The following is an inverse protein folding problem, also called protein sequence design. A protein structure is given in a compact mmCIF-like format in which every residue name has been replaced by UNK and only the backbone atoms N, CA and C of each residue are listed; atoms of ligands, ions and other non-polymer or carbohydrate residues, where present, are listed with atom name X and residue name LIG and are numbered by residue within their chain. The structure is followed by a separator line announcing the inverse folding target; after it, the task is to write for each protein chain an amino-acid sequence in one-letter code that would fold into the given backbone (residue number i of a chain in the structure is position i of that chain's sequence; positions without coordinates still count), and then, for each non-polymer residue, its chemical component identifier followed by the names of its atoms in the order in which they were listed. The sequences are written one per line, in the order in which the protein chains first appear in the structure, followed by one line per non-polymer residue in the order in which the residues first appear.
data_IF_743542954144
#
_entry.id   IF_743542954144
#
_cell.length_a   1.000
_cell.length_b   1.000
_cell.length_c   1.000
_cell.angle_alpha   90.00
_cell.angle_beta   90.00
_cell.angle_gamma   90.00
#
_symmetry.space_group_name_H-M   'P 1'
#
loop_
_entity.id
_entity.type
_entity.pdbx_description
1 polymer ?
#
# COMPACT_ATOMS: atom_id res chain seq x y z
N UNK A 1 -24.46 -27.47 11.65
CA UNK A 1 -24.58 -26.03 11.34
C UNK A 1 -23.35 -25.17 11.75
N UNK A 2 -21.77 -25.00 11.63
CA UNK A 2 -21.08 -23.73 12.04
C UNK A 2 -21.99 -22.37 11.76
N UNK A 3 -22.40 -21.28 12.55
CA UNK A 3 -22.71 -20.18 12.94
C UNK A 3 -22.00 -19.27 11.47
N UNK A 4 -22.76 -18.48 10.94
CA UNK A 4 -21.93 -17.56 9.90
C UNK A 4 -21.10 -16.86 10.71
N UNK A 5 -19.49 -16.92 10.42
CA UNK A 5 -18.88 -16.32 11.29
C UNK A 5 -19.26 -14.73 11.32
N UNK A 6 -19.40 -14.03 11.80
CA UNK A 6 -19.74 -12.58 11.76
C UNK A 6 -18.89 -11.48 12.16
N UNK A 7 -17.48 -12.01 12.58
CA UNK A 7 -16.34 -11.26 12.93
C UNK A 7 -16.44 -9.98 12.65
N UNK A 8 -15.93 -9.91 11.16
CA UNK A 8 -15.77 -9.12 10.29
C UNK A 8 -17.19 -7.74 10.39
N UNK A 9 -18.25 -7.95 10.64
CA UNK A 9 -19.43 -7.08 10.72
C UNK A 9 -19.11 -6.54 12.22
N UNK A 10 -18.62 -7.38 13.08
CA UNK A 10 -18.09 -6.64 14.38
C UNK A 10 -17.17 -5.79 14.67
N UNK A 11 -16.10 -6.21 13.83
CA UNK A 11 -14.99 -5.55 13.85
C UNK A 11 -15.48 -4.29 13.20
N UNK A 12 -16.12 -4.10 11.95
CA UNK A 12 -16.58 -3.02 11.40
C UNK A 12 -16.88 -2.19 12.58
N UNK A 13 -18.42 -2.29 12.91
CA UNK A 13 -19.18 -1.99 14.24
C UNK A 13 -18.57 -1.05 15.53
N UNK A 14 -17.15 -1.93 15.77
CA UNK A 14 -16.58 -1.60 16.67
C UNK A 14 -15.50 0.08 16.07
N UNK A 15 -14.97 -0.27 15.21
CA UNK A 15 -14.12 0.36 14.20
C UNK A 15 -14.88 1.89 14.05
N UNK A 16 -16.62 1.78 13.71
CA UNK A 16 -17.40 2.92 13.86
C UNK A 16 -17.15 3.98 15.03
N UNK A 17 -17.14 2.88 16.13
CA UNK A 17 -17.28 3.68 17.21
C UNK A 17 -15.72 3.92 17.97
N UNK A 18 -15.16 3.67 17.54
CA UNK A 18 -13.81 4.06 17.43
C UNK A 18 -13.36 5.71 16.57
N UNK A 19 -13.61 5.66 15.57
CA UNK A 19 -13.65 6.97 14.81
C UNK A 19 -14.62 7.75 15.17
N UNK A 20 -15.64 7.37 15.94
CA UNK A 20 -16.53 8.55 16.88
C UNK A 20 -15.88 8.88 17.92
N UNK A 21 -14.78 8.24 18.64
CA UNK A 21 -14.24 8.97 19.86
C UNK A 21 -13.23 10.19 19.59
N UNK A 22 -13.33 10.72 20.21
CA UNK A 22 -11.68 11.64 20.72
C UNK A 22 -10.98 10.92 21.65
N UNK A 23 -11.20 10.43 22.56
CA UNK A 23 -10.87 10.14 23.96
C UNK A 23 -10.99 8.98 24.25
N UNK A 24 -9.48 7.75 24.63
CA UNK A 24 -9.60 6.75 25.41
C UNK A 24 -9.77 6.31 26.60
N UNK A 25 -10.73 6.36 27.56
CA UNK A 25 -10.36 5.98 28.95
C UNK A 25 -9.64 4.85 29.11
N UNK A 26 -8.63 4.60 30.32
CA UNK A 26 -7.76 3.25 30.87
C UNK A 26 -8.77 1.94 30.34
N UNK A 27 -8.32 0.89 29.32
CA UNK A 27 -8.79 -0.73 29.29
C UNK A 27 -9.99 -0.06 28.22
N UNK A 28 -10.54 1.01 27.64
CA UNK A 28 -11.72 0.64 26.76
C UNK A 28 -11.45 0.39 25.06
N UNK A 29 -10.25 0.58 24.84
CA UNK A 29 -9.19 0.59 23.37
C UNK A 29 -8.64 -0.74 23.66
N UNK A 30 -8.13 -1.30 24.66
CA UNK A 30 -7.39 -2.27 24.92
C UNK A 30 -8.73 -3.55 24.83
N UNK A 31 -9.63 -3.46 25.76
CA UNK A 31 -10.82 -4.48 25.85
C UNK A 31 -11.44 -4.19 24.31
N UNK A 32 -11.35 -3.46 23.83
CA UNK A 32 -12.04 -3.78 22.27
C UNK A 32 -11.10 -4.93 21.10
N UNK A 33 -10.18 -4.51 21.37
CA UNK A 33 -8.64 -5.07 20.34
C UNK A 33 -8.66 -6.44 20.89
N UNK A 34 -9.20 -6.42 22.24
CA UNK A 34 -9.38 -7.90 22.91
C UNK A 34 -10.02 -9.10 22.15
N UNK A 35 -11.92 -8.18 21.96
CA UNK A 35 -12.74 -9.32 21.40
C UNK A 35 -12.22 -9.87 20.41
N UNK A 36 -13.08 -11.28 20.79
CA UNK A 36 -12.75 -12.66 19.84
C UNK A 36 -13.42 -12.08 18.72
N UNK A 37 -13.93 -11.02 18.31
CA UNK A 37 -13.84 -10.66 16.67
C UNK A 37 -12.67 -10.12 15.94
N UNK A 38 -11.83 -9.27 16.95
CA UNK A 38 -10.83 -9.22 16.70
C UNK A 38 -9.61 -9.83 16.70
N UNK A 39 -10.03 -10.87 17.37
CA UNK A 39 -8.81 -11.79 17.53
C UNK A 39 -8.70 -12.90 16.24
N UNK A 40 -10.50 -13.32 15.81
CA UNK A 40 -10.76 -14.26 14.61
C UNK A 40 -10.45 -13.17 13.33
N UNK A 41 -10.91 -12.33 12.91
CA UNK A 41 -10.29 -11.74 11.93
C UNK A 41 -8.61 -10.88 11.74
N UNK A 42 -8.50 -10.96 13.30
CA UNK A 42 -6.71 -10.90 13.22
C UNK A 42 -6.09 -12.40 12.33
N UNK A 43 -6.59 -13.43 12.69
CA UNK A 43 -6.11 -14.48 12.64
C UNK A 43 -6.40 -15.05 10.96
N UNK A 44 -7.67 -14.49 10.69
CA UNK A 44 -7.41 -14.32 9.23
C UNK A 44 -6.73 -13.40 8.34
N UNK A 45 -6.46 -12.53 8.69
CA UNK A 45 -5.06 -11.71 8.04
C UNK A 45 -4.14 -12.22 8.23
N UNK A 46 -3.66 -12.75 9.65
CA UNK A 46 -2.33 -13.52 9.60
C UNK A 46 -2.30 -14.58 8.55
N UNK A 47 -3.27 -15.84 8.36
CA UNK A 47 -3.49 -16.66 7.70
C UNK A 47 -3.25 -16.59 6.51
N UNK A 48 -3.85 -15.13 5.77
CA UNK A 48 -3.53 -14.97 4.39
C UNK A 48 -2.17 -14.15 3.44
N UNK A 49 -1.83 -13.86 5.33
CA UNK A 49 -0.29 -12.73 4.11
C UNK A 49 0.98 -13.45 4.99
N UNK A 50 0.85 -14.31 5.97
CA UNK A 50 1.74 -14.94 6.73
C UNK A 50 1.57 -16.59 6.94
N UNK A 51 2.39 -17.47 6.30
CA UNK A 51 2.37 -18.73 6.28
C UNK A 51 2.95 -19.15 7.72
N UNK A 52 2.27 -19.96 8.67
CA UNK A 52 2.38 -20.48 9.72
C UNK A 52 4.07 -20.97 9.77
N UNK A 53 5.00 -20.16 9.78
CA UNK A 53 6.60 -19.83 9.90
C UNK A 53 6.80 -20.75 11.30
N UNK A 54 6.32 -20.87 12.18
CA UNK A 54 6.67 -21.04 13.46
C UNK A 54 5.15 -20.36 14.26
N UNK A 55 4.99 -21.58 15.74
CA UNK A 55 3.91 -21.00 16.25
C UNK A 55 4.05 -19.48 17.05
N UNK A 56 5.03 -19.29 17.60
CA UNK A 56 5.28 -18.09 18.59
C UNK A 56 5.63 -16.87 17.04
N UNK A 57 5.87 -16.91 16.52
CA UNK A 57 6.20 -15.81 15.09
C UNK A 57 4.40 -15.92 14.73
N UNK A 58 3.81 -16.70 14.48
CA UNK A 58 2.48 -16.49 14.16
C UNK A 58 0.86 -15.70 14.95
N UNK A 59 1.19 -16.15 16.28
CA UNK A 59 1.16 -15.52 17.66
C UNK A 59 1.13 -13.96 17.77
N UNK A 60 2.87 -13.75 17.55
CA UNK A 60 2.96 -12.24 17.80
C UNK A 60 2.33 -11.09 16.49
N UNK A 61 2.60 -11.71 15.19
CA UNK A 61 1.93 -11.21 13.90
C UNK A 61 0.57 -11.25 14.10
N UNK A 62 -0.43 -11.95 15.01
CA UNK A 62 -1.35 -11.99 15.17
C UNK A 62 -2.31 -10.69 16.31
N UNK A 63 -1.56 -10.72 17.27
CA UNK A 63 -1.49 -9.61 18.03
C UNK A 63 -1.35 -8.76 17.34
N UNK A 64 -0.41 -8.22 16.39
CA UNK A 64 0.12 -6.96 15.70
C UNK A 64 -0.88 -6.67 14.69
N UNK A 65 -1.49 -7.66 13.98
CA UNK A 65 -3.16 -7.45 12.91
C UNK A 65 -4.60 -6.98 14.11
N UNK A 66 -4.23 -7.00 15.43
CA UNK A 66 -5.32 -7.17 16.59
C UNK A 66 -4.79 -5.77 16.79
N UNK A 67 -3.88 -5.31 16.91
CA UNK A 67 -3.18 -3.93 17.59
C UNK A 67 -3.83 -2.64 16.03
N UNK A 68 -3.27 -3.44 14.94
CA UNK A 68 -3.45 -2.48 13.37
C UNK A 68 -4.81 -2.86 13.23
N UNK A 69 -6.10 -3.81 13.85
CA UNK A 69 -7.37 -3.41 13.93
C UNK A 69 -8.48 -2.31 14.17
N UNK A 70 -6.97 -2.19 15.97
CA UNK A 70 -7.59 -1.13 16.58
C UNK A 70 -7.23 0.01 16.53
N UNK A 71 -5.84 0.57 15.81
CA UNK A 71 -5.40 1.69 15.48
C UNK A 71 -5.86 2.18 13.96
N UNK A 72 -5.93 1.43 13.32
CA UNK A 72 -6.24 1.99 11.99
C UNK A 72 -8.15 2.74 12.04
N UNK A 73 -8.88 3.02 12.56
CA UNK A 73 -9.76 4.19 12.73
C UNK A 73 -9.29 5.42 12.93
N UNK A 74 -8.21 5.26 13.99
CA UNK A 74 -7.05 6.76 14.41
C UNK A 74 -6.12 7.11 13.47
N UNK A 75 -5.53 5.93 13.13
CA UNK A 75 -4.90 6.12 11.75
C UNK A 75 -5.43 6.86 10.27
N UNK A 76 -6.49 6.78 10.00
CA UNK A 76 -7.47 7.43 9.29
C UNK A 76 -8.13 8.98 9.04
N UNK A 77 -7.72 9.59 11.16
CA UNK A 77 -7.46 10.55 11.29
C UNK A 77 -6.54 11.64 10.75
N UNK A 78 -5.30 11.28 10.82
CA UNK A 78 -3.69 11.78 10.62
C UNK A 78 -4.22 12.37 9.14
N UNK A 79 -3.96 13.87 9.34
CA UNK A 79 -3.36 14.54 8.22
C UNK A 79 -2.53 13.72 7.46
N UNK A 80 -2.08 14.42 6.13
CA UNK A 80 -1.32 14.05 5.37
C UNK A 80 -0.56 12.82 5.14
N UNK A 81 -1.56 11.64 5.81
CA UNK A 81 -0.83 10.04 5.54
C UNK A 81 -1.37 9.42 4.60
N UNK A 82 -0.80 8.48 3.95
CA UNK A 82 -1.76 7.55 3.64
C UNK A 82 -2.12 6.59 3.50
N UNK A 83 -3.80 6.46 2.99
CA UNK A 83 -5.01 5.75 4.23
C UNK A 83 -4.65 4.62 3.95
N UNK A 84 -5.79 3.95 5.22
CA UNK A 84 -5.84 2.68 5.55
C UNK A 84 -6.86 1.92 4.33
N UNK A 85 -7.53 2.81 3.83
CA UNK A 85 -8.61 2.38 2.25
C UNK A 85 -7.69 2.50 1.08
N UNK A 86 -6.46 3.25 1.31
CA UNK A 86 -5.95 3.65 0.08
C UNK A 86 -5.58 2.65 -0.43
N UNK A 87 -5.31 2.96 -2.34
CA UNK A 87 -4.28 2.50 -3.33
C UNK A 87 -3.55 2.76 -3.70
N UNK A 88 -2.54 2.46 -4.63
CA UNK A 88 -1.55 3.01 -5.46
C UNK A 88 -2.50 4.72 -6.39
N UNK A 89 -3.75 4.03 -6.90
CA UNK A 89 -4.90 4.94 -7.89
C UNK A 89 -4.64 6.38 -6.77
N UNK A 90 -4.62 5.86 -5.74
CA UNK A 90 -5.43 7.55 -4.63
C UNK A 90 -3.64 8.69 -4.45
N UNK A 91 -3.11 7.93 -4.32
CA UNK A 91 -1.24 8.66 -4.54
C UNK A 91 -1.68 9.11 -5.98
N UNK A 92 -1.53 8.44 -6.78
CA UNK A 92 -1.42 9.06 -8.43
C UNK A 92 -2.40 9.95 -8.67
N UNK A 93 -3.64 9.95 -7.69
CA UNK A 93 -4.80 10.98 -8.39
C UNK A 93 -4.68 12.07 -7.42
N UNK A 94 -4.03 11.82 -5.98
CA UNK A 94 -3.52 13.42 -5.20
C UNK A 94 -2.61 13.96 -5.75
N UNK A 95 -1.52 13.50 -6.59
CA UNK A 95 -0.22 13.99 -7.59
C UNK A 95 -1.11 14.67 -8.63
N UNK A 96 -1.80 14.03 -9.11
CA UNK A 96 -2.97 14.67 -10.26
C UNK A 96 -3.46 15.60 -10.00
N UNK A 97 -3.76 16.09 -9.40
CA UNK A 97 -5.04 17.10 -8.60
C UNK A 97 -4.21 17.86 -8.13
N UNK A 98 -2.85 17.96 -7.72
CA UNK A 98 -1.75 19.03 -7.13
C UNK A 98 -1.14 19.84 -8.14
N UNK A 99 -1.06 19.02 -9.14
CA UNK A 99 -0.05 19.36 -10.54
C UNK A 99 -0.75 19.34 -11.91
N UNK A 100 -2.17 19.88 -11.34
CA UNK A 100 -2.75 19.95 -12.63
C UNK A 100 -3.01 21.73 -13.18
N UNK A 101 -3.25 22.48 -14.06
CA UNK A 101 -2.88 23.79 -14.02
C UNK A 101 -3.92 24.57 -13.44
N UNK A 102 -4.84 24.34 -12.52
CA UNK A 102 -5.40 25.04 -11.93
C UNK A 102 -4.84 25.24 -10.35
N UNK A 103 -4.46 24.44 -9.78
CA UNK A 103 -3.82 24.07 -8.44
C UNK A 103 -2.58 24.70 -8.57
N UNK A 104 -1.86 24.53 -9.36
CA UNK A 104 -0.56 24.81 -9.60
C UNK A 104 0.84 24.72 -8.68
N UNK A 105 0.65 23.42 -7.87
CA UNK A 105 1.59 23.51 -7.07
C UNK A 105 2.93 22.88 -7.78
N UNK A 106 3.86 23.45 -8.30
CA UNK A 106 4.76 22.88 -9.42
C UNK A 106 5.85 22.50 -9.07
N UNK A 107 6.36 23.04 -7.62
CA UNK A 107 7.22 22.46 -7.02
C UNK A 107 7.01 21.53 -6.08
N UNK A 108 8.03 20.64 -5.70
CA UNK A 108 8.12 19.32 -4.79
C UNK A 108 9.58 18.87 -4.14
N UNK A 109 9.34 18.77 -3.04
CA UNK A 109 10.67 17.60 -2.71
C UNK A 109 10.00 16.35 -1.97
N UNK A 110 10.91 15.19 -2.40
CA UNK A 110 11.03 13.89 -2.02
C UNK A 110 11.65 13.48 -1.00
N UNK A 111 11.54 12.93 -0.32
CA UNK A 111 12.41 13.05 0.93
C UNK A 111 11.69 11.29 1.54
N UNK A 112 12.68 10.44 1.47
CA UNK A 112 12.93 9.05 2.48
C UNK A 112 13.28 9.72 3.75
N UNK A 113 12.78 9.36 4.62
CA UNK A 113 12.87 9.66 6.06
C UNK A 113 13.13 8.14 6.73
N UNK A 114 14.53 8.41 7.35
CA UNK A 114 14.97 7.16 8.10
C UNK A 114 14.77 6.96 9.39
N UNK A 115 14.19 5.97 9.39
CA UNK A 115 13.42 5.00 10.40
C UNK A 115 14.50 5.46 12.36
N UNK A 116 14.34 5.86 13.03
CA UNK A 116 14.96 6.56 14.05
C UNK A 116 13.95 5.37 15.26
N UNK A 117 14.95 4.78 16.08
CA UNK A 117 13.81 4.17 17.33
C UNK A 117 13.31 5.66 17.98
N UNK A 118 12.33 5.78 18.43
CA UNK A 118 11.60 7.23 19.19
C UNK A 118 10.40 6.46 20.02
N UNK A 119 10.51 5.85 21.02
CA UNK A 119 9.43 5.10 21.93
C UNK A 119 8.88 6.70 22.36
N UNK A 120 9.17 7.50 22.52
CA UNK A 120 8.80 8.70 23.16
C UNK A 120 8.10 9.63 22.31
N UNK A 121 8.65 9.90 21.31
CA UNK A 121 7.51 10.46 20.20
C UNK A 121 6.42 9.84 19.81
N UNK A 122 6.22 8.26 19.49
CA UNK A 122 5.32 7.39 19.63
C UNK A 122 4.61 7.76 20.20
N UNK A 123 4.92 7.41 21.52
CA UNK A 123 3.82 7.44 22.67
C UNK A 123 2.92 9.24 23.47
N UNK A 124 3.66 10.37 22.68
CA UNK A 124 3.53 11.50 22.56
C UNK A 124 2.52 11.13 21.41
N UNK A 125 2.58 11.30 20.28
CA UNK A 125 1.65 10.95 18.90
C UNK A 125 0.58 10.13 19.43
N UNK A 126 0.47 9.43 19.65
CA UNK A 126 -0.24 8.30 20.25
C UNK A 126 -1.43 9.43 21.29
N UNK A 127 -0.70 9.95 22.34
CA UNK A 127 -1.48 11.32 22.98
C UNK A 127 -2.45 12.48 22.42
N UNK A 128 -1.78 12.56 21.08
CA UNK A 128 -1.98 13.60 20.52
C UNK A 128 -2.89 13.25 19.73
N UNK A 129 -3.12 12.07 19.61
CA UNK A 129 -4.16 11.14 18.77
C UNK A 129 -5.74 10.63 19.71
N UNK A 130 -5.36 11.15 20.47
CA UNK A 130 -6.13 11.05 21.98
C UNK A 130 -6.19 9.41 22.62
N UNK A 131 -5.53 8.70 22.38
CA UNK A 131 -4.91 7.27 22.66
C UNK A 131 -4.49 7.15 24.22
N UNK A 132 -4.91 7.64 24.74
CA UNK A 132 -4.39 7.58 26.53
C UNK A 132 -4.67 7.11 27.26
N UNK A 133 -5.57 5.11 26.47
CA UNK A 133 -5.65 4.02 26.83
C UNK A 133 -4.17 3.37 27.30
N UNK A 134 -3.95 3.15 29.12
CA UNK A 134 -2.84 3.44 29.34
C UNK A 134 -2.76 1.79 29.09
N UNK A 135 -3.67 0.88 29.10
CA UNK A 135 -3.24 -1.01 29.05
C UNK A 135 -2.68 -1.15 27.46
N UNK A 136 -3.52 -0.24 26.63
CA UNK A 136 -3.20 -0.45 24.96
C UNK A 136 -2.30 0.25 24.84
N UNK A 137 -1.66 1.46 25.45
CA UNK A 137 -0.20 1.51 24.99
C UNK A 137 0.45 1.35 25.68
N UNK A 138 0.68 0.41 26.72
CA UNK A 138 1.84 -0.75 27.29
C UNK A 138 1.82 -1.92 26.27
N UNK A 139 0.32 -2.21 25.62
CA UNK A 139 0.82 -3.57 24.69
C UNK A 139 1.70 -3.02 23.43
N UNK A 140 0.68 -1.69 23.10
CA UNK A 140 1.24 -1.10 21.74
C UNK A 140 2.39 -0.70 21.36
N UNK A 141 3.26 -0.46 22.79
CA UNK A 141 5.25 -0.35 23.00
C UNK A 141 5.26 -1.48 22.96
N UNK A 142 5.13 -2.52 23.31
CA UNK A 142 5.87 -3.67 23.63
C UNK A 142 5.82 -4.50 21.78
N UNK A 143 4.79 -4.26 21.23
CA UNK A 143 5.07 -4.50 19.91
C UNK A 143 5.87 -3.35 19.07
N UNK A 144 5.91 -2.19 19.25
CA UNK A 144 6.82 -1.42 18.57
C UNK A 144 8.21 -1.99 19.04
N UNK A 145 8.75 -2.08 20.46
CA UNK A 145 9.86 -2.33 20.49
C UNK A 145 10.60 -3.77 20.09
N UNK A 146 9.20 -4.96 20.02
CA UNK A 146 9.92 -6.35 19.08
C UNK A 146 9.88 -5.71 17.63
N UNK A 147 9.50 -5.41 17.20
CA UNK A 147 8.96 -5.16 15.74
C UNK A 147 9.99 -3.80 15.02
N UNK A 148 10.41 -2.80 15.62
CA UNK A 148 11.02 -1.65 14.76
C UNK A 148 11.79 -1.87 13.60
N UNK A 149 12.66 -3.12 14.36
CA UNK A 149 14.05 -3.17 13.77
C UNK A 149 14.14 -4.71 12.74
N UNK A 150 12.70 -4.93 12.68
CA UNK A 150 12.46 -6.48 11.83
C UNK A 150 12.71 -5.70 10.48
N UNK A 151 13.07 -7.25 9.93
CA UNK A 151 12.55 -6.66 8.42
C UNK A 151 11.82 -7.66 7.61
N UNK A 152 11.89 -7.84 5.94
CA UNK A 152 10.62 -8.25 5.73
C UNK A 152 9.31 -7.97 6.00
N UNK A 153 8.24 -8.85 5.93
CA UNK A 153 6.95 -8.72 6.20
C UNK A 153 6.73 -7.93 7.57
N UNK A 154 7.36 -8.83 8.52
CA UNK A 154 6.89 -8.25 9.78
C UNK A 154 6.94 -7.13 9.94
N UNK A 155 8.52 -6.54 9.73
CA UNK A 155 8.86 -5.16 9.67
C UNK A 155 7.63 -4.15 8.59
N UNK A 156 7.97 -4.82 7.61
CA UNK A 156 6.77 -4.22 6.66
C UNK A 156 5.29 -3.82 7.52
N UNK A 157 4.32 -4.56 8.13
CA UNK A 157 3.04 -4.76 8.89
C UNK A 157 4.33 -3.55 10.02
N UNK A 158 4.88 -3.40 10.74
CA UNK A 158 4.78 -2.93 11.89
C UNK A 158 5.02 -1.57 11.57
N UNK A 159 5.60 -1.48 9.84
CA UNK A 159 5.89 0.09 9.44
C UNK A 159 4.65 0.30 9.17
N UNK A 160 3.77 -0.01 8.51
CA UNK A 160 2.31 0.09 8.33
C UNK A 160 1.40 0.62 9.52
N UNK A 161 1.47 0.40 10.57
CA UNK A 161 1.34 0.52 11.78
C UNK A 161 1.34 1.84 12.30
N UNK A 162 3.36 1.80 12.49
CA UNK A 162 3.63 2.92 13.40
C UNK A 162 3.87 4.22 12.81
N UNK A 163 4.02 3.74 11.48
CA UNK A 163 4.93 5.11 10.92
C UNK A 163 4.12 6.46 10.72
N UNK A 164 2.72 6.19 10.49
CA UNK A 164 1.74 6.91 10.33
C UNK A 164 1.93 7.50 11.92
N UNK A 165 2.02 7.65 12.77
CA UNK A 165 2.31 8.02 14.02
C UNK A 165 3.33 8.69 14.18
N UNK A 166 4.67 7.80 13.52
CA UNK A 166 6.00 9.14 13.94
C UNK A 166 6.09 10.05 12.82
N UNK A 167 6.09 10.00 12.13
CA UNK A 167 6.49 10.52 10.52
C UNK A 167 5.20 11.98 10.24
N UNK A 168 5.39 13.08 10.40
CA UNK A 168 4.20 14.07 10.32
C UNK A 168 4.42 14.67 8.92
N UNK A 169 4.13 15.15 8.23
CA UNK A 169 4.26 15.71 7.30
C UNK A 169 3.03 17.39 6.50
N UNK A 170 4.42 18.37 6.61
CA UNK A 170 3.21 19.64 6.54
C UNK A 170 2.27 19.93 5.57
N UNK A 171 1.49 20.90 5.88
CA UNK A 171 0.41 21.28 4.93
C UNK A 171 0.28 20.31 3.34
N UNK A 172 1.25 20.60 2.75
CA UNK A 172 0.15 20.33 1.38
C UNK A 172 0.95 19.09 0.91
N UNK A 173 1.72 18.34 2.02
CA UNK A 173 2.42 16.61 1.47
C UNK A 173 1.37 15.66 1.43
N UNK A 174 1.99 14.40 1.36
CA UNK A 174 1.62 12.79 1.74
C UNK A 174 2.94 12.09 2.29
N UNK A 175 2.87 11.70 3.27
CA UNK A 175 3.85 10.12 3.72
C UNK A 175 3.32 8.90 3.22
N UNK A 176 3.59 8.08 2.61
CA UNK A 176 3.86 6.78 2.13
C UNK A 176 4.82 6.13 2.66
N UNK A 177 4.83 4.79 3.64
CA UNK A 177 5.88 4.47 3.91
C UNK A 177 6.40 5.32 5.04
N UNK A 178 7.92 5.62 4.81
CA UNK A 178 8.86 6.53 5.51
C UNK A 178 9.35 7.49 3.93
N UNK A 179 8.34 7.13 2.78
CA UNK A 179 8.59 8.11 2.12
C UNK A 179 7.71 9.20 1.88
N UNK A 180 8.20 10.80 1.70
CA UNK A 180 7.10 12.09 1.85
C UNK A 180 7.39 12.71 0.63
N UNK A 181 6.43 13.23 -0.10
CA UNK A 181 6.36 13.86 -0.76
C UNK A 181 5.67 15.41 -0.14
N UNK A 182 6.58 16.09 -0.57
CA UNK A 182 5.89 17.57 -0.59
C UNK A 182 5.30 18.31 -1.04
N UNK A 183 4.67 19.50 -1.07
CA UNK A 183 4.49 20.00 -2.47
C UNK A 183 4.31 21.67 -2.39
N UNK A 184 4.61 22.51 -3.73
CA UNK A 184 4.39 23.79 -2.94
C UNK A 184 4.41 24.73 -4.46
N UNK A 185 3.28 25.78 -4.03
CA UNK A 185 3.22 26.51 -5.34
C UNK A 185 4.65 27.43 -6.03
N UNK A 186 5.31 27.74 -5.06
CA UNK A 186 6.13 28.72 -5.50
C UNK A 186 8.01 27.69 -4.73
N UNK A 187 8.72 28.18 -5.79
CA UNK A 187 10.13 27.47 -5.79
C UNK A 187 10.41 27.83 -3.82
N UNK A 188 10.98 26.81 -3.29
CA UNK A 188 11.73 27.04 -1.87
C UNK A 188 12.82 25.99 -1.92
N UNK A 189 13.63 26.60 -1.23
CA UNK A 189 14.83 25.71 -0.82
C UNK A 189 14.83 24.40 -1.01
N UNK A 190 16.27 23.35 -1.92
CA UNK A 190 15.86 21.86 -1.71
C UNK A 190 14.52 21.56 -2.70
N UNK A 191 13.34 22.28 -3.02
CA UNK A 191 12.05 21.79 -4.12
C UNK A 191 12.45 22.10 -5.35
N UNK A 192 12.48 20.83 -6.13
CA UNK A 192 12.41 20.41 -7.87
C UNK A 192 11.50 20.93 -8.68
N UNK A 193 10.92 21.55 -9.59
CA UNK A 193 9.96 22.07 -10.22
C UNK A 193 9.31 20.78 -11.07
N UNK A 194 8.32 20.56 -10.86
CA UNK A 194 7.91 19.09 -11.84
C UNK A 194 7.87 18.96 -13.12
N UNK A 195 8.48 20.40 -14.36
CA UNK A 195 8.82 19.84 -15.35
C UNK A 195 9.97 19.71 -15.55
N UNK A 196 10.91 19.95 -14.75
CA UNK A 196 11.77 19.66 -14.90
C UNK A 196 12.43 18.57 -14.50
N UNK A 197 12.25 18.01 -13.42
CA UNK A 197 12.31 17.18 -12.40
C UNK A 197 11.39 15.74 -12.49
N UNK A 198 10.88 14.70 -13.17
CA UNK A 198 9.58 14.11 -12.60
C UNK A 198 10.02 13.13 -11.50
N UNK A 199 8.94 12.96 -11.10
CA UNK A 199 8.60 12.18 -9.64
C UNK A 199 8.46 10.80 -9.86
N UNK A 200 9.48 10.04 -8.58
CA UNK A 200 9.14 8.63 -8.50
C UNK A 200 8.58 8.04 -7.67
N UNK A 201 7.17 6.99 -7.26
CA UNK A 201 6.76 7.10 -6.27
C UNK A 201 5.59 5.61 -6.48
N UNK A 202 6.28 4.38 -5.10
CA UNK A 202 5.47 3.68 -5.27
C UNK A 202 5.31 2.69 -7.08
N UNK A 203 6.68 2.95 -7.65
CA UNK A 203 6.61 2.05 -8.87
C UNK A 203 6.27 3.00 -10.16
N UNK A 204 5.61 3.91 -10.27
CA UNK A 204 5.94 5.05 -10.57
C UNK A 204 6.77 6.48 -11.35
N UNK A 205 6.51 6.41 -12.50
CA UNK A 205 7.05 7.72 -12.64
C UNK A 205 6.58 8.40 -13.36
N UNK A 206 6.23 9.59 -13.01
CA UNK A 206 5.33 11.07 -12.87
C UNK A 206 5.60 12.32 -13.54
N UNK A 207 5.75 12.63 -14.41
CA UNK A 207 5.76 13.37 -15.71
C UNK A 207 4.63 14.56 -16.02
N UNK A 208 4.97 16.04 -15.41
CA UNK A 208 3.92 16.58 -16.31
C UNK A 208 4.61 18.05 -17.49
N UNK A 209 3.66 18.19 -18.36
CA UNK A 209 4.28 19.07 -19.56
C UNK A 209 3.11 19.74 -19.83
N UNK A 210 3.13 20.66 -20.63
CA UNK A 210 2.50 21.61 -21.58
C UNK A 210 1.78 21.22 -22.80
N UNK A 211 0.88 21.44 -23.24
CA UNK A 211 0.72 20.68 -25.00
C UNK A 211 -0.82 21.54 -25.28
N UNK A 212 -0.47 22.29 -26.39
CA UNK A 212 -1.27 23.67 -26.68
C UNK A 212 -2.11 24.17 -25.46
N UNK A 213 -1.26 25.13 -24.86
CA UNK A 213 -1.66 26.18 -23.68
C UNK A 213 -2.42 25.00 -22.66
N UNK A 214 -2.80 23.50 -22.37
CA UNK A 214 -2.92 22.94 -21.31
C UNK A 214 -1.86 22.11 -20.44
N UNK A 215 -1.75 22.19 -19.19
CA UNK A 215 -1.00 21.10 -18.53
C UNK A 215 -1.68 19.39 -18.38
N UNK A 216 -0.69 18.83 -19.25
CA UNK A 216 -0.62 17.25 -18.89
C UNK A 216 -0.11 16.31 -18.15
N UNK A 217 -0.55 15.34 -17.54
CA UNK A 217 0.07 14.71 -16.75
C UNK A 217 0.42 13.26 -16.80
N UNK A 218 1.62 12.62 -17.28
CA UNK A 218 1.57 11.63 -17.71
C UNK A 218 2.22 10.72 -16.45
N UNK A 219 1.71 9.46 -16.46
CA UNK A 219 1.95 8.50 -15.63
C UNK A 219 2.44 7.29 -16.22
N UNK A 220 4.10 6.92 -15.70
CA UNK A 220 4.12 5.60 -16.65
C UNK A 220 4.82 5.21 -15.65
N UNK A 221 5.40 3.34 -16.04
CA UNK A 221 5.94 2.53 -15.02
C UNK A 221 7.44 2.96 -14.83
N UNK A 222 8.19 2.95 -13.32
CA UNK A 222 9.69 3.50 -12.98
C UNK A 222 10.36 2.17 -14.04
N UNK A 223 11.80 2.46 -14.29
CA UNK A 223 12.40 2.13 -14.99
C UNK A 223 12.90 1.01 -14.20
N UNK A 224 13.41 0.83 -12.85
CA UNK A 224 13.35 -0.10 -11.96
C UNK A 224 12.37 -0.79 -12.03
N UNK A 225 11.44 -0.65 -11.91
CA UNK A 225 10.09 -1.65 -11.60
C UNK A 225 10.12 -2.73 -12.64
N UNK A 226 10.70 -2.46 -14.40
CA UNK A 226 10.59 -2.96 -15.76
C UNK A 226 12.13 -3.63 -16.02
N UNK A 227 13.24 -3.36 -14.88
CA UNK A 227 14.38 -3.75 -14.83
C UNK A 227 14.33 -5.21 -13.32
N UNK A 228 13.51 -4.66 -12.68
CA UNK A 228 13.43 -6.11 -11.80
C UNK A 228 12.38 -7.50 -12.25
N UNK A 229 10.88 -6.74 -12.76
CA UNK A 229 10.70 -7.44 -13.85
C UNK A 229 11.45 -8.58 -14.53
N UNK A 230 12.32 -7.75 -15.59
CA UNK A 230 13.15 -8.84 -16.30
C UNK A 230 14.13 -9.47 -15.56
N UNK A 231 14.65 -9.40 -14.81
CA UNK A 231 15.85 -9.74 -13.89
C UNK A 231 14.83 -11.13 -13.39
N UNK A 232 13.90 -10.81 -12.71
CA UNK A 232 13.62 -12.06 -12.10
C UNK A 232 12.77 -12.73 -13.11
N UNK A 233 12.27 -12.06 -14.16
CA UNK A 233 12.58 -13.03 -15.24
C UNK A 233 13.05 -14.11 -15.66
N UNK A 234 14.60 -13.57 -16.17
CA UNK A 234 15.97 -14.11 -16.54
C UNK A 234 15.68 -15.20 -14.62
N UNK A 235 15.74 -14.92 -14.04
CA UNK A 235 16.35 -15.73 -12.71
C UNK A 235 15.23 -16.85 -13.06
N UNK A 236 14.14 -17.21 -13.02
CA UNK A 236 13.02 -18.17 -13.33
C UNK A 236 13.93 -18.87 -14.32
N UNK A 237 13.95 -18.19 -15.58
CA UNK A 237 14.31 -18.88 -17.43
C UNK A 237 15.47 -19.93 -16.67
N UNK A 238 16.54 -19.68 -16.00
CA UNK A 238 18.06 -20.22 -15.49
C UNK A 238 17.61 -21.33 -14.57
N UNK A 239 16.66 -21.26 -13.69
CA UNK A 239 16.39 -22.37 -12.98
C UNK A 239 16.27 -23.64 -13.72
N UNK A 240 16.77 -24.96 -13.04
CA UNK A 240 16.53 -26.02 -13.44
C UNK A 240 15.18 -26.54 -13.00
N UNK A 241 14.11 -26.02 -12.77
CA UNK A 241 12.87 -26.50 -12.38
C UNK A 241 12.01 -26.65 -13.81
N UNK A 242 11.14 -27.56 -13.61
CA UNK A 242 10.23 -28.01 -15.08
C UNK A 242 9.59 -27.02 -15.95
N UNK A 243 9.18 -26.75 -17.07
CA UNK A 243 8.70 -25.86 -17.89
C UNK A 243 7.55 -25.34 -17.08
N UNK A 244 6.49 -26.58 -16.59
CA UNK A 244 4.70 -26.46 -16.12
C UNK A 244 5.65 -25.31 -14.72
N UNK A 245 6.48 -25.89 -13.79
CA UNK A 245 6.86 -25.15 -12.78
C UNK A 245 7.15 -23.49 -12.85
N UNK A 246 8.09 -23.03 -14.08
CA UNK A 246 8.56 -21.87 -14.42
C UNK A 246 6.99 -21.13 -14.91
N UNK A 247 6.18 -22.06 -15.76
CA UNK A 247 5.42 -21.64 -16.52
C UNK A 247 4.33 -20.63 -15.16
N UNK A 248 4.11 -21.42 -14.21
CA UNK A 248 3.12 -20.61 -13.07
C UNK A 248 3.89 -19.27 -12.34
N UNK A 249 4.99 -19.43 -12.52
CA UNK A 249 6.21 -18.65 -12.01
C UNK A 249 5.87 -17.22 -12.87
N UNK A 250 6.08 -17.57 -14.01
CA UNK A 250 5.82 -16.43 -14.97
C UNK A 250 4.98 -16.02 -15.04
N UNK A 251 4.02 -16.44 -15.04
CA UNK A 251 2.38 -16.00 -15.07
C UNK A 251 1.92 -14.89 -13.98
N UNK A 252 2.33 -15.56 -12.67
CA UNK A 252 2.75 -15.04 -11.54
C UNK A 252 2.73 -13.41 -11.74
N UNK A 253 4.37 -13.38 -12.05
CA UNK A 253 5.35 -12.07 -12.01
C UNK A 253 4.29 -11.46 -13.30
N UNK A 254 4.13 -12.01 -14.01
CA UNK A 254 3.48 -10.98 -15.11
C UNK A 254 2.19 -10.56 -14.74
N UNK A 255 1.25 -11.08 -13.94
CA UNK A 255 0.07 -10.86 -13.47
C UNK A 255 0.25 -9.83 -12.53
N UNK A 256 1.36 -10.07 -11.75
CA UNK A 256 2.26 -8.82 -10.43
C UNK A 256 2.57 -7.72 -11.50
N UNK A 257 2.71 -7.36 -12.45
CA UNK A 257 3.33 -6.10 -13.05
C UNK A 257 2.25 -5.84 -13.73
N UNK A 258 0.99 -6.44 -14.04
CA UNK A 258 0.08 -5.54 -14.65
C UNK A 258 -0.90 -5.27 -13.60
N UNK A 259 -1.05 -5.35 -12.42
CA UNK A 259 -1.73 -5.38 -11.47
C UNK A 259 -0.75 -4.08 -10.54
N UNK A 260 0.37 -3.91 -10.68
CA UNK A 260 1.17 -2.37 -10.28
C UNK A 260 1.00 -1.21 -11.56
N UNK A 261 0.96 -2.05 -12.85
CA UNK A 261 0.78 -1.07 -14.07
C UNK A 261 -0.30 -0.12 -14.18
N UNK A 262 -1.62 -0.85 -13.43
CA UNK A 262 -3.18 -0.52 -13.83
C UNK A 262 -3.14 0.73 -13.40
N UNK A 263 -2.72 1.58 -12.62
CA UNK A 263 -2.68 2.99 -12.93
C UNK A 263 -1.68 4.06 -13.28
N UNK A 264 -1.02 3.46 -14.26
CA UNK A 264 0.28 3.91 -15.49
C UNK A 264 -0.98 3.36 -16.54
N UNK A 265 -1.63 4.65 -16.98
CA UNK A 265 -2.35 4.91 -18.04
C UNK A 265 -1.40 4.79 -19.33
N UNK A 266 -0.37 5.66 -19.16
CA UNK A 266 0.34 5.78 -19.90
C UNK A 266 1.62 5.37 -20.59
N UNK A 267 1.49 3.93 -19.95
CA UNK A 267 2.56 3.17 -20.29
C UNK A 267 2.11 2.35 -20.83
N UNK A 268 1.37 2.04 -22.22
CA UNK A 268 1.22 1.13 -23.09
C UNK A 268 2.21 0.70 -23.95
N UNK A 269 3.54 2.07 -24.07
CA UNK A 269 4.52 1.48 -25.02
C UNK A 269 5.52 0.61 -23.99
N UNK A 270 5.66 1.12 -22.81
CA UNK A 270 6.57 0.47 -22.24
C UNK A 270 6.18 -1.35 -21.77
N UNK A 271 4.62 -1.29 -21.82
CA UNK A 271 4.13 -2.78 -21.64
C UNK A 271 4.35 -3.40 -22.75
N UNK A 272 4.11 -2.87 -24.00
CA UNK A 272 4.56 -3.08 -25.45
C UNK A 272 5.43 -3.80 -26.09
N UNK A 273 6.77 -2.89 -25.44
CA UNK A 273 8.16 -3.54 -25.46
C UNK A 273 8.60 -4.53 -24.31
N UNK A 274 7.84 -4.59 -23.42
CA UNK A 274 7.86 -5.66 -22.31
C UNK A 274 7.83 -6.91 -22.78
N UNK A 275 6.14 -7.02 -23.76
CA UNK A 275 6.15 -8.49 -24.08
C UNK A 275 6.70 -8.54 -25.33
N UNK A 276 7.16 -7.64 -25.97
CA UNK A 276 8.14 -8.04 -27.47
C UNK A 276 9.75 -8.76 -26.74
N UNK A 277 10.28 -8.43 -25.66
CA UNK A 277 11.05 -8.73 -25.00
C UNK A 277 10.82 -9.95 -24.36
N UNK A 278 9.72 -10.10 -23.66
CA UNK A 278 9.34 -11.25 -23.03
C UNK A 278 9.19 -12.74 -24.16
N UNK A 279 8.51 -12.59 -25.27
CA UNK A 279 8.46 -13.15 -26.06
C UNK A 279 9.93 -13.39 -26.72
N UNK A 280 10.92 -12.45 -27.04
CA UNK A 280 12.07 -12.91 -27.61
C UNK A 280 12.80 -14.21 -26.67
N UNK A 281 12.90 -13.43 -25.08
CA UNK A 281 13.33 -14.80 -24.09
C UNK A 281 12.54 -15.87 -24.06
N UNK A 282 11.63 -16.11 -24.28
CA UNK A 282 10.77 -17.21 -23.68
C UNK A 282 10.56 -17.86 -25.19
N UNK A 283 11.08 -17.76 -26.25
CA UNK A 283 11.12 -18.36 -27.82
C UNK A 283 11.57 -19.58 -27.21
N UNK A 284 12.21 -20.24 -26.74
CA UNK A 284 12.54 -21.65 -26.20
C UNK A 284 11.95 -22.53 -25.77
N UNK A 285 10.67 -22.23 -23.90
CA UNK A 285 9.71 -22.26 -23.44
C UNK A 285 8.77 -22.63 -24.35
N UNK A 286 8.48 -21.09 -25.33
CA UNK A 286 7.37 -21.52 -26.15
C UNK A 286 7.58 -22.88 -27.34
N UNK A 287 8.84 -22.99 -27.47
CA UNK A 287 8.01 -24.21 -28.44
C UNK A 287 8.17 -25.59 -27.99
N UNK A 288 8.44 -25.54 -26.55
CA UNK A 288 7.84 -26.74 -25.42
C UNK A 288 6.55 -26.57 -25.28
N UNK A 289 6.07 -25.46 -25.00
CA UNK A 289 4.81 -25.28 -24.39
C UNK A 289 4.20 -23.99 -24.80
N UNK A 290 3.19 -24.10 -25.84
CA UNK A 290 2.35 -23.36 -25.87
C UNK A 290 1.58 -22.05 -25.13
N UNK A 291 1.37 -22.56 -23.65
CA UNK A 291 0.86 -21.72 -22.83
C UNK A 291 1.95 -20.29 -22.71
N UNK A 292 3.27 -20.95 -22.53
CA UNK A 292 3.91 -19.53 -22.43
C UNK A 292 3.51 -18.50 -23.37
N UNK A 293 3.59 -18.63 -24.70
CA UNK A 293 2.80 -17.71 -25.96
C UNK A 293 1.66 -17.03 -25.23
N UNK A 294 0.43 -17.73 -24.71
CA UNK A 294 -0.27 -17.28 -23.92
C UNK A 294 -0.39 -15.87 -23.54
N UNK A 295 0.61 -16.76 -22.32
CA UNK A 295 0.39 -15.53 -21.36
C UNK A 295 1.29 -14.62 -21.95
N UNK A 296 2.27 -14.49 -22.65
CA UNK A 296 2.86 -12.97 -23.38
C UNK A 296 1.80 -12.39 -24.59
N UNK A 297 1.34 -13.43 -25.20
CA UNK A 297 0.20 -11.99 -25.78
C UNK A 297 -1.14 -11.64 -25.09
N UNK A 298 -1.28 -12.00 -24.22
CA UNK A 298 -2.38 -11.55 -23.18
C UNK A 298 -2.15 -10.24 -22.44
N UNK A 299 -0.23 -9.77 -22.03
CA UNK A 299 0.05 -8.77 -21.51
C UNK A 299 -0.65 -7.45 -22.02
N UNK A 300 -0.53 -7.33 -22.80
CA UNK A 300 -1.25 -5.75 -23.71
C UNK A 300 -2.96 -5.74 -23.40
N UNK A 301 -3.04 -6.74 -24.15
CA UNK A 301 -4.69 -6.78 -23.60
C UNK A 301 -5.29 -7.00 -22.11
N UNK A 302 -4.58 -7.53 -21.23
CA UNK A 302 -5.21 -7.82 -19.81
C UNK A 302 -4.26 -6.59 -18.98
N UNK A 303 -3.14 -5.56 -19.75
CA UNK A 303 -2.88 -4.58 -19.15
C UNK A 303 -4.71 -3.56 -19.81
N UNK A 304 -4.91 -3.02 -20.93
CA UNK A 304 -5.94 -2.64 -20.97
C UNK A 304 -7.04 -2.58 -20.29
N UNK A 305 -7.88 -3.66 -20.20
CA UNK A 305 -8.83 -4.74 -19.51
C UNK A 305 -8.40 -4.00 -18.40
N UNK A 306 -6.93 -3.74 -17.34
CA UNK A 306 -7.06 -3.59 -15.93
C UNK A 306 -6.88 -2.01 -16.13
N UNK A 307 -6.87 -1.23 -16.80
CA UNK A 307 -6.05 0.00 -16.57
C UNK A 307 -7.01 0.91 -16.06
N UNK A 308 -6.66 1.63 -15.03
CA UNK A 308 -7.85 2.56 -14.57
C UNK A 308 -7.63 3.97 -14.36
N UNK A 309 -7.93 5.07 -15.15
CA UNK A 309 -7.81 5.75 -15.92
C UNK A 309 -8.71 7.39 -14.94
N UNK A 310 -9.76 6.58 -13.63
CA UNK A 310 -10.71 7.59 -13.02
C UNK A 310 -10.14 7.73 -12.46
N UNK A 311 -10.00 9.07 -11.48
CA UNK A 311 -9.36 9.66 -10.62
C UNK A 311 -10.59 8.80 -9.33
N UNK A 312 -8.94 8.21 -8.54
CA UNK A 312 -9.71 7.32 -7.27
C UNK A 312 -8.95 8.52 -6.27
N UNK A 313 -10.40 9.07 -5.82
CA UNK A 313 -10.04 10.14 -4.60
C UNK A 313 -11.32 9.93 -3.85
N UNK A 314 -11.37 9.23 -2.31
CA UNK A 314 -12.64 9.40 -1.85
C UNK A 314 -11.80 10.47 -0.90
N UNK A 315 -13.32 10.77 -0.69
CA UNK A 315 -12.86 11.98 0.78
C UNK A 315 -13.26 11.64 2.09
N UNK A 316 -14.58 10.57 1.94
CA UNK A 316 -15.05 10.34 3.46
C UNK A 316 -14.02 9.07 4.01
N UNK A 317 -13.89 9.35 5.21
CA UNK A 317 -12.94 7.84 5.77
C UNK A 317 -13.99 7.14 5.98
N UNK A 318 -13.37 6.17 5.77
CA UNK A 318 -14.48 4.68 5.13
C UNK A 318 -14.96 3.80 6.52
N UNK A 319 -14.12 4.73 7.73
CA UNK A 319 -15.11 3.68 8.73
C UNK A 319 -16.15 4.46 9.07
N UNK A 320 -16.69 5.67 8.66
CA UNK A 320 -17.65 6.38 8.82
C UNK A 320 -18.98 5.81 8.58
N UNK A 321 -18.78 4.40 7.37
CA UNK A 321 -19.82 3.58 6.71
C UNK A 321 -20.36 3.19 7.46
N UNK A 322 -21.69 3.19 7.83
CA UNK A 322 -22.32 2.73 9.06
C UNK A 322 -23.06 1.30 7.59
N UNK A 323 -22.95 0.94 6.50
CA UNK A 323 -23.42 0.34 5.24
C UNK A 323 -22.27 -0.64 5.15
N UNK A 324 -21.68 -1.93 5.61
CA UNK A 324 -20.78 -3.28 5.82
C UNK A 324 -21.15 -3.47 4.79
N UNK A 325 -22.66 -3.79 4.00
CA UNK A 325 -21.96 -4.64 2.57
C UNK A 325 -21.52 -3.69 1.13
N UNK A 326 -21.33 -2.17 1.26
CA UNK A 326 -20.49 -1.44 0.51
C UNK A 326 -18.39 -2.33 0.22
N UNK A 327 -18.13 -2.39 1.42
CA UNK A 327 -17.49 -3.30 1.18
C UNK A 327 -17.20 -4.21 1.67
N UNK A 328 -16.93 -5.65 0.80
CA UNK A 328 -16.79 -6.87 1.27
C UNK A 328 -15.78 -7.41 2.13
N UNK A 329 -15.59 -8.50 2.80
CA UNK A 329 -14.98 -8.92 3.75
C UNK A 329 -13.58 -9.14 3.41
N UNK A 330 -13.59 -9.57 1.62
CA UNK A 330 -12.43 -9.50 1.08
C UNK A 330 -11.79 -8.35 0.46
N UNK A 331 -12.63 -7.47 0.69
CA UNK A 331 -11.61 -5.93 0.46
C UNK A 331 -11.29 -5.49 1.39
N UNK A 332 -11.81 -5.21 2.44
CA UNK A 332 -11.65 -5.29 4.17
C UNK A 332 -10.25 -5.81 4.08
N UNK A 333 -10.02 -6.65 4.55
CA UNK A 333 -8.66 -7.44 4.38
C UNK A 333 -7.66 -7.27 3.58
N UNK A 334 -7.76 -6.60 2.31
CA UNK A 334 -6.43 -6.34 1.01
C UNK A 334 -6.42 -4.39 2.49
N UNK A 335 -6.99 -4.16 2.73
CA UNK A 335 -6.60 -2.53 3.47
C UNK A 335 -5.77 -3.23 4.04
N UNK A 336 -5.62 -4.05 5.06
CA UNK A 336 -4.77 -4.38 6.03
C UNK A 336 -3.43 -5.05 5.62
N UNK A 337 -2.99 -4.96 4.11
CA UNK A 337 -1.70 -5.74 3.48
C UNK A 337 -0.58 -5.51 3.80
N UNK A 338 0.40 -5.76 4.62
CA UNK A 338 1.82 -5.55 4.90
C UNK A 338 1.98 -4.71 3.87
N UNK A 339 1.99 -5.17 2.33
CA UNK A 339 2.32 -4.54 0.90
C UNK A 339 2.05 -3.42 0.92
N UNK A 340 0.88 -2.80 1.07
CA UNK A 340 0.12 -2.21 0.92
C UNK A 340 1.02 -0.64 0.44
N UNK A 341 1.76 -0.11 1.50
CA UNK A 341 3.36 0.81 1.29
C UNK A 341 4.49 0.75 0.57
N UNK A 342 4.56 -0.24 0.04
CA UNK A 342 5.79 -1.21 -0.81
C UNK A 342 5.97 -0.74 -1.80
#
# INVERSE_FOLDING_TARGET
MKAADNSYYLVRRAQLRIVMRTYFRNGELYDIMNRSAFKQTAEKLTDKYFHRSGATVYDEVKELYQLYLALAPSMQKIKNSFKVDWTKGHAISWLRRLFNGRVRHWYYIHAEYERKHDPEQLLRSFRDHGITDKRFLDEAMEKYLCFWASEGLKGSLANCIFDPFIYRVKDTGIRIGNSVIETSKHKLDGYYNIFEKPIEIMGYHVVVYEKSGRTHINVTIRQSVIDDFKKRCEIIISTRTSPQYKLVQLASLVSQLLETAKYAKDSFYQIRGLQLWTDKKFRKLSGTEKKFKAIISMMTTRFIEKVVSKYTYQRTNFFWDKNHNDIPEKTFQIYFSPYREL
#
